data_IF_347214670945
#
_entry.id   IF_347214670945
#
_cell.length_a   1.000
_cell.length_b   1.000
_cell.length_c   1.000
_cell.angle_alpha   90.00
_cell.angle_beta   90.00
_cell.angle_gamma   90.00
#
_symmetry.space_group_name_H-M   'P 1'
#
loop_
_entity.id
_entity.type
_entity.pdbx_description
1 polymer ?
#
# COMPACT_ATOMS: atom_id res chain seq x y z
N UNK A 1 -11.60 -9.57 -4.40
CA UNK A 1 -12.45 -10.10 -3.47
C UNK A 1 -11.04 -10.41 -2.04
N UNK A 2 -10.65 -11.88 -2.75
CA UNK A 2 -9.38 -12.25 -2.55
C UNK A 2 -8.08 -11.72 -1.84
N UNK A 3 -7.91 -11.00 -3.08
CA UNK A 3 -6.71 -9.63 -3.15
C UNK A 3 -6.77 -8.57 -1.82
N UNK A 4 -7.90 -8.24 -1.76
CA UNK A 4 -7.84 -7.25 -0.52
C UNK A 4 -8.03 -7.72 0.38
N UNK A 5 -8.58 -9.28 0.91
CA UNK A 5 -8.06 -9.71 2.21
C UNK A 5 -6.83 -9.96 2.17
N UNK A 6 -5.96 -10.18 1.41
CA UNK A 6 -4.70 -10.47 1.49
C UNK A 6 -4.13 -9.31 1.81
N UNK A 7 -4.15 -8.14 0.71
CA UNK A 7 -3.86 -7.02 1.64
C UNK A 7 -4.06 -6.72 3.33
N UNK A 8 -5.08 -6.94 3.55
CA UNK A 8 -5.34 -6.61 4.78
C UNK A 8 -4.93 -7.36 5.82
N UNK A 9 -4.51 -9.16 5.57
CA UNK A 9 -3.65 -9.68 6.16
C UNK A 9 -2.31 -9.19 6.20
N UNK A 10 -1.73 -8.62 5.10
CA UNK A 10 -0.20 -8.17 5.21
C UNK A 10 0.14 -6.93 5.84
N UNK A 11 -0.99 -6.49 6.25
CA UNK A 11 -1.24 -5.00 7.35
C UNK A 11 -1.48 -5.05 8.27
N UNK A 12 -2.10 -6.57 8.72
CA UNK A 12 -2.33 -7.01 10.23
C UNK A 12 -0.96 -7.31 10.71
N UNK A 13 -0.54 -8.04 9.60
CA UNK A 13 1.02 -8.98 10.47
C UNK A 13 1.97 -7.90 10.57
N UNK A 14 2.11 -6.47 9.93
CA UNK A 14 2.68 -5.88 10.21
C UNK A 14 2.55 -5.07 11.02
N UNK A 15 1.40 -4.66 11.17
CA UNK A 15 0.45 -3.76 12.76
C UNK A 15 1.51 -5.38 13.65
N UNK A 16 1.40 -6.31 13.82
CA UNK A 16 1.56 -7.26 15.13
C UNK A 16 3.10 -7.08 15.40
N UNK A 17 3.99 -6.88 14.36
CA UNK A 17 5.50 -6.99 14.57
C UNK A 17 5.93 -5.10 14.96
N UNK A 18 4.86 -4.25 14.62
CA UNK A 18 5.02 -2.85 15.67
C UNK A 18 4.67 -3.30 16.74
N UNK A 19 3.69 -3.64 17.20
CA UNK A 19 3.41 -3.99 18.29
C UNK A 19 4.29 -4.93 19.22
N UNK A 20 4.98 -5.75 18.71
CA UNK A 20 6.42 -6.28 19.39
C UNK A 20 7.41 -5.60 18.95
N UNK A 21 7.65 -4.78 18.90
CA UNK A 21 9.20 -4.05 18.57
C UNK A 21 9.72 -4.38 17.15
N UNK A 22 9.28 -5.48 16.84
CA UNK A 22 10.30 -6.18 15.71
C UNK A 22 10.15 -5.02 14.28
N UNK A 23 9.58 -4.22 13.95
CA UNK A 23 9.61 -3.23 13.59
C UNK A 23 9.10 -1.93 13.84
N UNK A 24 9.87 -0.79 13.15
CA UNK A 24 8.83 0.79 13.09
C UNK A 24 7.99 0.69 12.21
N UNK A 25 7.06 1.79 12.72
CA UNK A 25 5.81 2.17 12.23
C UNK A 25 6.16 2.16 11.07
N UNK A 26 7.01 3.07 10.66
CA UNK A 26 7.54 3.58 9.12
C UNK A 26 7.95 1.95 8.47
N UNK A 27 8.85 1.00 8.63
CA UNK A 27 9.33 0.10 8.04
C UNK A 27 8.12 -1.12 7.74
N UNK A 28 7.01 -0.76 8.56
CA UNK A 28 5.41 -1.74 8.58
C UNK A 28 5.15 -1.09 7.31
N UNK A 29 4.49 0.55 7.17
CA UNK A 29 3.82 1.12 6.35
C UNK A 29 4.68 1.04 5.08
N UNK A 30 5.80 0.94 4.44
CA UNK A 30 6.69 0.97 3.57
C UNK A 30 6.64 -0.35 3.13
N UNK A 31 5.95 -2.07 3.85
CA UNK A 31 6.10 -2.88 3.43
C UNK A 31 4.68 -3.10 2.68
N UNK A 32 3.92 -2.71 3.51
CA UNK A 32 2.49 -2.87 2.88
C UNK A 32 2.16 -1.84 2.12
N UNK A 33 2.85 -0.54 1.38
CA UNK A 33 2.82 -0.37 0.56
C UNK A 33 3.44 -1.08 -0.81
N UNK A 34 4.66 -1.37 -0.56
CA UNK A 34 5.48 -2.20 -1.58
C UNK A 34 4.53 -3.16 -1.78
N UNK A 35 4.55 -3.79 -1.36
CA UNK A 35 2.83 -5.04 -1.48
C UNK A 35 2.04 -4.84 -2.23
N UNK A 36 1.34 -3.97 -1.37
CA UNK A 36 -0.23 -3.12 -2.19
C UNK A 36 0.10 -2.81 -3.41
N UNK A 37 1.38 -2.15 -4.21
CA UNK A 37 1.25 -1.35 -4.79
C UNK A 37 2.25 -2.76 -6.29
N UNK A 38 2.65 -3.70 -5.88
CA UNK A 38 3.11 -4.98 -6.23
C UNK A 38 1.57 -5.60 -7.26
N UNK A 39 1.05 -5.92 -6.43
CA UNK A 39 -0.83 -6.47 -6.49
C UNK A 39 -1.29 -5.31 -7.21
N UNK A 40 -1.20 -4.30 -7.10
CA UNK A 40 -2.12 -3.09 -8.02
C UNK A 40 -1.61 -2.99 -9.19
N UNK A 41 0.07 -2.87 -9.66
CA UNK A 41 0.58 -3.08 -11.03
C UNK A 41 0.09 -4.28 -11.99
N UNK A 42 0.21 -5.60 -11.01
CA UNK A 42 -0.31 -7.30 -11.21
C UNK A 42 -1.49 -7.12 -11.74
N UNK A 43 -2.68 -6.42 -10.94
CA UNK A 43 -4.34 -6.69 -11.15
C UNK A 43 -4.34 -5.75 -12.56
N UNK A 44 -3.63 -4.26 -12.71
CA UNK A 44 -3.49 -3.80 -14.25
C UNK A 44 -2.94 -3.93 -15.61
N UNK A 45 -1.99 -4.72 -15.23
CA UNK A 45 -1.17 -5.35 -16.01
C UNK A 45 -2.42 -6.93 -17.14
N UNK A 46 -2.97 -6.79 -15.71
CA UNK A 46 -4.13 -8.36 -16.64
C UNK A 46 -5.38 -7.85 -16.96
N UNK A 47 -5.50 -6.17 -17.08
CA UNK A 47 -6.89 -5.27 -17.52
C UNK A 47 -7.62 -5.64 -16.22
N UNK A 48 -7.12 -5.42 -14.96
CA UNK A 48 -8.29 -5.71 -13.78
C UNK A 48 -8.56 -4.20 -13.17
N UNK A 49 -8.65 -3.01 -13.76
CA UNK A 49 -8.49 -1.16 -13.57
C UNK A 49 -8.87 -1.66 -12.38
N UNK A 50 -10.40 -1.87 -12.02
CA UNK A 50 -11.24 -1.63 -11.13
C UNK A 50 -10.93 -2.40 -9.89
N UNK A 51 -10.29 -3.26 -9.69
CA UNK A 51 -9.28 -4.39 -8.59
C UNK A 51 -8.24 -3.54 -8.11
N UNK A 52 -7.38 -3.12 -9.14
CA UNK A 52 -6.17 -2.41 -9.10
C UNK A 52 -6.30 -1.13 -8.25
N UNK A 53 -7.13 -0.55 -8.53
CA UNK A 53 -7.84 1.02 -7.94
C UNK A 53 -8.52 0.39 -6.29
N UNK A 54 -9.24 -0.55 -6.38
CA UNK A 54 -9.90 -1.02 -4.72
C UNK A 54 -8.48 -1.78 -3.95
N UNK A 55 -7.25 -1.98 -5.16
CA UNK A 55 -5.94 -2.45 -3.82
C UNK A 55 -5.13 -1.25 -3.50
N UNK A 56 -5.37 -0.42 -4.42
CA UNK A 56 -4.46 1.09 -4.22
C UNK A 56 -5.31 1.92 -2.75
N UNK A 57 -6.35 2.00 -3.05
CA UNK A 57 -7.26 2.38 -1.79
C UNK A 57 -7.28 1.77 -0.30
N UNK A 58 -7.16 0.72 -0.72
CA UNK A 58 -7.01 -0.19 0.79
C UNK A 58 -5.96 0.24 1.29
N UNK A 59 -4.69 -0.42 0.50
CA UNK A 59 -3.06 0.02 0.63
C UNK A 59 -2.85 1.33 1.30
N UNK A 60 -3.38 2.15 1.08
CA UNK A 60 -3.25 3.92 1.18
C UNK A 60 -4.07 3.82 2.65
N UNK A 61 -5.27 3.23 2.70
CA UNK A 61 -6.23 3.40 4.23
C UNK A 61 -5.01 2.39 5.20
N UNK A 62 -4.27 1.32 4.84
CA UNK A 62 -3.97 0.57 6.21
C UNK A 62 -2.78 1.24 6.01
N UNK A 63 -2.05 2.00 5.11
CA UNK A 63 -0.26 2.67 5.50
C UNK A 63 -1.10 3.58 6.68
N UNK A 64 -1.69 4.43 5.90
CA UNK A 64 -2.32 5.58 7.25
C UNK A 64 -2.71 5.06 8.29
N UNK A 65 -3.49 3.90 8.57
CA UNK A 65 -3.11 3.48 10.02
C UNK A 65 -2.21 3.02 10.43
N UNK A 66 -1.00 2.15 10.11
CA UNK A 66 -0.02 2.08 10.79
C UNK A 66 1.25 3.48 11.05
N UNK A 67 1.05 4.07 10.05
CA UNK A 67 1.71 5.82 10.15
C UNK A 67 0.91 6.47 9.89
N UNK A 68 0.41 7.74 10.51
CA UNK A 68 -0.53 8.92 10.22
C UNK A 68 0.41 9.03 9.48
N UNK A 69 1.74 9.60 9.93
CA UNK A 69 2.81 10.67 8.95
C UNK A 69 2.84 10.32 7.42
N UNK A 70 2.28 8.76 7.31
CA UNK A 70 2.48 8.77 5.41
C UNK A 70 1.01 10.11 4.71
N UNK A 71 -0.15 10.25 5.49
CA UNK A 71 -0.56 10.85 4.84
C UNK A 71 -0.25 12.51 4.85
N UNK A 72 0.60 12.59 5.70
CA UNK A 72 1.21 13.86 5.41
C UNK A 72 2.08 14.41 4.57
N UNK A 73 2.59 13.00 4.07
CA UNK A 73 3.62 12.70 3.09
C UNK A 73 2.73 12.73 1.49
N UNK A 74 2.81 13.95 0.77
CA UNK A 74 2.05 14.07 0.19
C UNK A 74 2.75 13.05 -1.10
N UNK A 75 2.34 12.38 -1.91
CA UNK A 75 2.95 11.91 -2.83
C UNK A 75 3.35 12.47 -3.97
N UNK A 76 4.83 12.51 -3.34
CA UNK A 76 5.74 13.72 -4.80
C UNK A 76 4.61 12.87 -6.19
N UNK A 77 4.57 14.28 -6.97
CA UNK A 77 4.10 14.41 -8.08
C UNK A 77 5.56 13.90 -9.16
N UNK A 78 5.80 13.07 -9.12
CA UNK A 78 6.32 12.22 -10.43
C UNK A 78 5.37 12.94 -11.52
N UNK A 79 5.76 13.98 -11.83
CA UNK A 79 5.33 14.22 -13.58
C UNK A 79 5.74 13.40 -14.38
N UNK A 80 4.13 12.74 -14.59
CA UNK A 80 3.96 12.26 -15.67
C UNK A 80 5.73 12.96 -16.85
N UNK A 81 6.39 12.09 -17.74
CA UNK A 81 7.13 12.41 -18.06
C UNK A 81 6.47 12.77 -19.60
N UNK A 82 6.44 14.04 -19.59
CA UNK A 82 5.70 14.79 -20.99
C UNK A 82 7.04 14.63 -22.03
N UNK A 83 7.00 14.13 -23.13
CA UNK A 83 8.01 13.81 -23.99
C UNK A 83 7.19 14.64 -25.54
N UNK A 84 7.71 15.93 -25.47
CA UNK A 84 7.80 17.28 -26.50
C UNK A 84 9.06 17.13 -26.83
#
# INVERSE_FOLDING_TARGET
MMLIRHVHRVAASQAARVASGDATAAQACAAVIRHGTSLAVTAHYFGADDIADAIAAVTDREAARLNPAWCDAEPSAVAAGEPA
#
